data_IF_134167303313
#
_entry.id   IF_134167303313
#
_cell.length_a   1.000
_cell.length_b   1.000
_cell.length_c   1.000
_cell.angle_alpha   90.00
_cell.angle_beta   90.00
_cell.angle_gamma   90.00
#
_symmetry.space_group_name_H-M   'P 1'
#
loop_
_entity.id
_entity.type
_entity.pdbx_description
1 polymer ?
#
# COMPACT_ATOMS: atom_id res chain seq x y z
N UNK A 1 -35.29 -6.19 44.94
CA UNK A 1 -34.80 -5.15 43.87
C UNK A 1 -33.71 -6.22 42.94
N UNK A 2 -33.37 -6.60 42.15
CA UNK A 2 -32.65 -7.08 40.87
C UNK A 2 -31.73 -6.03 40.51
N UNK A 3 -29.89 -6.00 41.17
CA UNK A 3 -29.34 -5.51 40.27
C UNK A 3 -29.17 -5.77 39.03
N UNK A 4 -29.26 -4.53 38.27
CA UNK A 4 -28.89 -4.26 36.61
C UNK A 4 -27.34 -4.74 36.40
N UNK A 5 -27.15 -6.01 35.66
CA UNK A 5 -25.82 -6.28 35.21
C UNK A 5 -24.74 -5.28 34.18
N UNK A 6 -24.06 -5.24 33.68
CA UNK A 6 -23.98 -3.66 33.29
C UNK A 6 -24.26 -4.32 31.45
N UNK A 7 -24.11 -5.62 32.00
CA UNK A 7 -24.61 -6.22 30.47
C UNK A 7 -26.10 -5.95 29.85
N UNK A 8 -26.57 -5.99 30.95
CA UNK A 8 -28.32 -5.35 30.76
C UNK A 8 -28.83 -3.87 30.94
N UNK A 9 -27.73 -3.35 30.84
CA UNK A 9 -27.44 -1.55 30.44
C UNK A 9 -27.33 -1.07 28.81
N UNK A 10 -26.30 -1.94 28.65
CA UNK A 10 -25.62 -1.25 27.38
C UNK A 10 -26.27 -2.58 26.42
N UNK A 11 -26.33 -3.57 26.67
CA UNK A 11 -27.00 -4.86 25.19
C UNK A 11 -25.68 -5.45 25.49
N UNK A 12 -25.66 -6.97 24.50
CA UNK A 12 -24.48 -7.57 24.21
C UNK A 12 -23.65 -6.68 22.87
N UNK A 13 -22.78 -5.94 22.90
CA UNK A 13 -22.15 -5.70 22.12
C UNK A 13 -21.55 -6.15 21.25
N UNK A 14 -21.23 -6.84 20.52
CA UNK A 14 -19.98 -7.67 19.91
C UNK A 14 -18.89 -6.31 19.53
N UNK A 15 -17.88 -6.13 20.19
CA UNK A 15 -17.33 -5.12 19.73
C UNK A 15 -16.33 -6.32 18.85
N UNK A 16 -16.55 -6.30 17.86
CA UNK A 16 -15.05 -6.81 17.10
C UNK A 16 -14.11 -5.50 16.73
N UNK A 17 -12.83 -6.15 17.17
CA UNK A 17 -11.95 -4.81 16.95
C UNK A 17 -12.19 -5.16 15.18
N UNK A 18 -12.12 -4.13 14.74
CA UNK A 18 -11.83 -4.11 12.93
C UNK A 18 -10.36 -3.54 13.65
N UNK A 19 -9.21 -4.49 13.08
CA UNK A 19 -8.03 -3.68 12.96
C UNK A 19 -7.74 -2.88 11.83
N UNK A 20 -7.45 -1.35 12.13
CA UNK A 20 -7.70 -0.31 11.41
C UNK A 20 -5.90 -0.49 10.89
N UNK A 21 -5.06 -2.03 11.09
CA UNK A 21 -3.93 -1.84 10.17
C UNK A 21 -4.52 -1.93 8.65
N UNK A 22 -5.22 -2.43 8.21
CA UNK A 22 -5.15 -3.03 7.06
C UNK A 22 -5.68 -1.55 5.91
N UNK A 23 -5.79 -0.44 6.93
CA UNK A 23 -5.85 1.41 6.09
C UNK A 23 -4.50 1.70 6.08
N UNK A 24 -3.56 1.65 7.30
CA UNK A 24 -2.18 2.19 6.79
C UNK A 24 -1.23 1.57 6.77
N UNK A 25 -1.35 -0.04 6.35
CA UNK A 25 -0.29 -0.66 5.58
C UNK A 25 -0.62 -0.81 3.99
N UNK A 26 -0.82 0.35 3.61
CA UNK A 26 -0.71 0.48 1.91
C UNK A 26 0.94 -0.02 1.60
N UNK A 27 1.55 -1.45 1.44
CA UNK A 27 2.48 -1.08 1.02
C UNK A 27 3.56 -0.33 -0.38
N UNK A 28 4.33 0.25 -0.06
CA UNK A 28 4.90 0.66 -1.44
C UNK A 28 5.73 -0.03 -2.45
N UNK A 29 5.87 0.21 -3.39
CA UNK A 29 6.57 -0.80 -4.31
C UNK A 29 8.01 -0.54 -4.86
N UNK A 30 8.82 -0.28 -4.92
CA UNK A 30 9.51 0.40 -5.67
C UNK A 30 10.70 -0.59 -7.17
N UNK A 31 9.83 0.05 -8.25
CA UNK A 31 9.74 -0.30 -9.63
C UNK A 31 10.64 0.53 -10.45
N UNK A 32 11.55 -0.52 -10.60
CA UNK A 32 13.00 -0.31 -11.61
C UNK A 32 12.52 -0.41 -13.06
N UNK A 33 12.98 0.33 -14.00
CA UNK A 33 12.83 0.11 -15.38
C UNK A 33 13.60 0.77 -16.34
N UNK A 34 13.77 0.24 -17.47
CA UNK A 34 14.07 1.39 -18.47
C UNK A 34 13.16 2.21 -19.29
N UNK A 35 13.43 3.34 -19.16
CA UNK A 35 12.71 3.88 -20.28
C UNK A 35 13.11 3.78 -21.91
N UNK A 36 12.34 4.51 -22.44
CA UNK A 36 12.52 4.39 -24.18
C UNK A 36 13.83 4.58 -24.95
N UNK A 37 14.70 5.59 -23.76
CA UNK A 37 16.23 5.89 -23.90
C UNK A 37 16.97 5.08 -23.66
N UNK A 38 16.50 3.89 -22.90
CA UNK A 38 17.14 2.71 -21.91
C UNK A 38 18.07 3.51 -21.11
N UNK A 39 17.37 4.53 -20.63
CA UNK A 39 18.04 5.12 -19.27
C UNK A 39 17.01 4.42 -17.93
N UNK A 40 17.82 4.04 -17.01
CA UNK A 40 17.58 3.40 -15.91
C UNK A 40 17.05 3.91 -15.22
N UNK A 41 15.66 3.94 -14.70
CA UNK A 41 14.56 5.01 -13.25
C UNK A 41 14.22 4.10 -12.42
N UNK A 42 13.74 4.26 -11.62
CA UNK A 42 13.19 4.00 -10.50
C UNK A 42 12.03 4.77 -9.99
N UNK A 43 10.53 4.50 -9.90
CA UNK A 43 9.63 4.81 -9.32
C UNK A 43 9.40 4.36 -7.92
N UNK A 44 7.99 4.77 -7.15
CA UNK A 44 7.34 4.05 -6.20
C UNK A 44 5.83 4.55 -6.18
N UNK A 45 5.27 3.16 -5.96
CA UNK A 45 3.93 3.17 -6.04
C UNK A 45 3.66 2.42 -4.84
N UNK A 46 2.10 3.07 -4.51
CA UNK A 46 1.37 2.63 -3.61
C UNK A 46 0.23 1.64 -3.83
N UNK A 47 0.82 0.23 -3.65
CA UNK A 47 0.07 -1.03 -4.47
C UNK A 47 0.41 -2.15 -3.37
N UNK A 48 -0.91 -2.81 -3.52
CA UNK A 48 -0.80 -4.11 -2.73
C UNK A 48 -0.01 -5.40 -3.31
N UNK A 49 0.49 -5.57 -4.66
CA UNK A 49 0.82 -6.17 -5.61
C UNK A 49 1.90 -5.85 -6.22
N UNK A 50 2.83 -6.77 -6.65
CA UNK A 50 3.87 -6.49 -7.45
C UNK A 50 3.24 -5.79 -8.87
N UNK A 51 1.91 -6.67 -9.31
CA UNK A 51 1.72 -6.63 -10.57
C UNK A 51 0.75 -5.91 -10.47
N UNK A 52 -0.16 -4.96 -9.82
CA UNK A 52 -0.80 -3.53 -9.88
C UNK A 52 0.67 -2.79 -9.99
N UNK A 53 1.45 -2.89 -8.92
CA UNK A 53 2.91 -1.83 -9.16
C UNK A 53 3.03 -1.38 -10.50
N UNK A 54 3.38 -2.57 -11.24
CA UNK A 54 3.99 -3.02 -12.33
C UNK A 54 3.20 -2.19 -13.75
N UNK A 55 1.50 -2.22 -13.40
CA UNK A 55 0.74 -1.86 -13.87
C UNK A 55 0.80 -0.76 -14.33
N UNK A 56 0.59 0.52 -12.48
CA UNK A 56 0.81 1.58 -12.50
C UNK A 56 1.76 1.94 -13.69
N UNK A 57 2.88 1.65 -13.23
CA UNK A 57 4.40 2.12 -13.92
C UNK A 57 4.24 2.27 -15.42
N UNK A 58 3.32 1.34 -15.74
CA UNK A 58 3.09 1.39 -17.36
C UNK A 58 2.06 2.05 -17.93
N UNK A 59 1.06 2.52 -16.78
CA UNK A 59 0.32 3.56 -16.92
C UNK A 59 0.50 5.12 -17.15
N UNK A 60 1.50 5.29 -16.05
CA UNK A 60 2.35 6.62 -15.75
C UNK A 60 3.50 7.00 -16.84
N UNK A 61 4.38 6.22 -17.35
CA UNK A 61 5.80 5.82 -17.59
C UNK A 61 5.29 5.33 -19.46
N UNK A 62 4.50 4.73 -19.60
CA UNK A 62 3.69 3.99 -20.82
C UNK A 62 4.50 2.41 -20.83
N UNK A 63 3.80 1.57 -22.34
CA UNK A 63 3.86 0.77 -22.42
C UNK A 63 5.78 0.02 -22.73
N UNK A 64 6.12 0.83 -23.24
CA UNK A 64 7.99 1.10 -23.61
C UNK A 64 8.82 0.87 -23.03
N UNK A 65 8.23 0.84 -21.59
CA UNK A 65 9.24 0.52 -20.45
C UNK A 65 9.67 -0.82 -20.20
N UNK A 66 10.75 -1.18 -19.79
CA UNK A 66 11.66 -2.58 -20.05
C UNK A 66 11.30 -2.66 -18.68
N UNK A 67 10.76 -3.92 -17.93
CA UNK A 67 10.86 -4.66 -16.44
C UNK A 67 12.37 -4.93 -16.16
N UNK A 68 12.55 -4.21 -14.72
CA UNK A 68 13.99 -4.61 -14.40
C UNK A 68 13.58 -5.42 -12.99
N UNK A 69 12.43 -4.81 -12.60
CA UNK A 69 12.64 -5.46 -10.66
C UNK A 69 11.52 -4.92 -9.99
N UNK A 70 10.66 -5.49 -9.40
CA UNK A 70 9.36 -4.56 -8.54
C UNK A 70 10.33 -5.30 -6.98
N UNK A 71 10.11 -4.40 -5.98
CA UNK A 71 10.01 -5.01 -4.84
C UNK A 71 9.42 -4.63 -3.89
N UNK A 72 8.67 -5.32 -2.76
CA UNK A 72 8.18 -4.26 -1.61
C UNK A 72 9.25 -3.83 -0.87
N UNK A 73 9.41 -1.95 -0.59
CA UNK A 73 10.29 -1.83 -0.11
C UNK A 73 9.39 -1.12 1.37
N UNK A 74 10.14 -1.29 2.29
CA UNK A 74 9.84 -1.03 3.69
C UNK A 74 9.43 0.41 4.53
N UNK A 75 9.84 1.16 2.83
CA UNK A 75 9.28 2.63 3.02
C UNK A 75 8.11 3.02 2.21
N UNK A 76 7.52 4.12 2.92
CA UNK A 76 6.13 4.46 2.14
C UNK A 76 6.79 5.57 1.05
N UNK A 77 5.69 5.94 -0.04
CA UNK A 77 6.08 6.34 -1.49
C UNK A 77 6.29 8.07 -0.77
N UNK A 78 5.31 8.47 0.27
CA UNK A 78 5.64 9.55 0.89
C UNK A 78 6.96 9.76 1.80
N UNK A 79 7.62 8.89 2.04
CA UNK A 79 9.55 8.71 2.64
C UNK A 79 10.28 9.35 1.36
N UNK A 80 9.66 8.42 0.07
CA UNK A 80 10.75 8.46 -1.25
C UNK A 80 10.78 9.84 -2.01
N UNK A 81 8.73 10.86 -1.78
CA UNK A 81 8.56 12.08 -2.52
C UNK A 81 9.75 12.97 -1.19
N UNK A 82 10.37 12.30 0.03
CA UNK A 82 10.61 13.59 0.73
C UNK A 82 12.51 13.51 0.85
N UNK A 83 12.93 12.59 -0.10
CA UNK A 83 14.75 12.35 -0.20
C UNK A 83 14.69 12.53 -1.65
N UNK A 84 13.76 12.68 -2.36
CA UNK A 84 14.23 12.93 -3.85
C UNK A 84 14.08 14.93 -3.97
#
# INVERSE_FOLDING_TARGET
MKQLTIDDVIGSFCYNAISTSEKFLNPSFEVYFYDKEERQKMDCFDAKTEAEAWNAAIEEHGKYIQKIRVTCSNRTRSEFLALD
#
